data_IF_503794364408
#
_entry.id   IF_503794364408
#
_cell.length_a   1.000
_cell.length_b   1.000
_cell.length_c   1.000
_cell.angle_alpha   90.00
_cell.angle_beta   90.00
_cell.angle_gamma   90.00
#
_symmetry.space_group_name_H-M   'P 1'
#
loop_
_entity.id
_entity.type
_entity.pdbx_description
1 polymer ?
#
# COMPACT_ATOMS: atom_id res chain seq x y z
N UNK A 1 7.41 21.03 24.39
CA UNK A 1 6.30 22.06 23.40
C UNK A 1 5.02 22.02 23.67
N UNK A 2 4.92 20.61 23.97
CA UNK A 2 3.48 21.14 24.50
C UNK A 2 2.61 21.50 25.92
N UNK A 3 3.69 20.89 26.48
CA UNK A 3 3.51 21.79 27.76
C UNK A 3 3.24 23.36 27.92
N UNK A 4 4.13 23.83 27.11
CA UNK A 4 3.90 25.37 26.93
C UNK A 4 3.04 25.71 26.37
N UNK A 5 2.54 24.79 25.43
CA UNK A 5 1.00 25.06 24.60
C UNK A 5 -0.19 24.94 25.81
N UNK A 6 0.19 24.08 26.18
CA UNK A 6 -0.98 24.17 27.65
C UNK A 6 -0.84 25.28 28.55
N UNK A 7 0.59 25.64 29.26
CA UNK A 7 0.29 27.20 29.60
C UNK A 7 -0.34 28.11 29.14
N UNK A 8 0.00 28.53 27.73
CA UNK A 8 -0.99 29.44 26.86
C UNK A 8 -2.32 29.04 26.99
N UNK A 9 -2.93 28.07 26.74
CA UNK A 9 -4.48 27.57 26.69
C UNK A 9 -4.82 28.06 28.02
N UNK A 10 -4.53 27.45 29.16
CA UNK A 10 -4.82 27.69 30.60
C UNK A 10 -5.34 28.95 31.05
N UNK A 11 -4.92 30.18 30.32
CA UNK A 11 -5.04 31.13 30.60
C UNK A 11 -4.62 31.79 32.27
N UNK A 12 -3.80 30.56 33.49
CA UNK A 12 -3.61 30.34 34.64
C UNK A 12 -2.01 31.71 34.69
N UNK A 13 -2.13 31.42 33.66
CA UNK A 13 -0.45 32.65 33.58
C UNK A 13 -0.41 33.31 32.61
N UNK A 14 -0.39 35.07 32.73
CA UNK A 14 -0.78 36.04 31.69
C UNK A 14 0.84 36.27 30.56
N UNK A 15 1.70 35.42 31.30
CA UNK A 15 3.43 35.43 30.66
C UNK A 15 3.23 34.72 29.13
N UNK A 16 1.96 33.48 29.11
CA UNK A 16 1.93 32.16 28.32
C UNK A 16 0.42 32.50 27.52
N UNK A 17 0.59 32.76 25.83
CA UNK A 17 -0.28 32.71 25.16
C UNK A 17 -0.31 31.77 24.25
N UNK A 18 -1.45 30.68 23.77
CA UNK A 18 -1.17 30.02 22.89
C UNK A 18 -2.27 30.11 21.34
N UNK A 19 -1.46 30.12 20.23
CA UNK A 19 -2.70 30.38 19.34
C UNK A 19 -2.77 29.33 18.27
N UNK A 20 -3.57 28.34 17.60
CA UNK A 20 -3.82 27.59 16.80
C UNK A 20 -4.57 27.72 15.71
N UNK A 21 -3.77 27.41 14.24
CA UNK A 21 -4.48 27.46 13.15
C UNK A 21 -4.14 26.23 12.15
N UNK A 22 -5.18 26.26 10.98
CA UNK A 22 -5.26 24.90 10.49
C UNK A 22 -4.98 25.49 9.33
N UNK A 23 -3.99 24.40 8.57
CA UNK A 23 -3.75 24.81 6.74
C UNK A 23 -5.23 25.54 5.74
N UNK A 24 -6.40 24.92 6.86
CA UNK A 24 -7.33 25.68 6.14
C UNK A 24 -7.64 27.27 6.15
N UNK A 25 -7.16 27.37 7.10
CA UNK A 25 -7.06 28.78 7.29
C UNK A 25 -6.35 29.83 6.60
N UNK A 26 -5.15 29.17 6.29
CA UNK A 26 -4.38 29.94 5.23
C UNK A 26 -4.85 30.47 3.92
N UNK A 27 -4.81 31.48 2.92
CA UNK A 27 -5.06 31.13 1.77
C UNK A 27 -3.73 31.06 0.17
N UNK A 28 -3.06 30.65 1.27
CA UNK A 28 -1.61 30.15 0.53
C UNK A 28 -1.60 28.73 -0.38
N UNK A 29 -2.33 27.63 0.52
CA UNK A 29 -2.56 26.09 0.19
C UNK A 29 -4.18 26.06 -0.62
N UNK A 30 -3.67 25.38 -1.84
CA UNK A 30 -5.20 24.91 -2.33
C UNK A 30 -5.60 23.87 -1.47
N UNK A 31 -6.89 24.04 -1.19
CA UNK A 31 -8.12 23.05 -0.48
C UNK A 31 -7.88 21.90 -0.96
N UNK A 32 -7.86 21.88 -2.99
CA UNK A 32 -7.54 20.42 -3.19
C UNK A 32 -6.38 19.60 -2.51
N UNK A 33 -5.19 20.56 -2.33
CA UNK A 33 -3.98 19.84 -2.31
C UNK A 33 -4.51 19.06 -0.23
N UNK A 34 -5.00 20.47 0.49
CA UNK A 34 -5.20 19.30 1.67
C UNK A 34 -6.69 18.11 1.78
N UNK A 35 -7.21 18.58 0.82
CA UNK A 35 -8.16 17.13 0.77
C UNK A 35 -7.50 16.17 0.55
N UNK A 36 -6.73 15.96 -0.49
CA UNK A 36 -5.60 14.59 -1.25
C UNK A 36 -5.01 14.99 -0.61
N UNK A 37 -3.97 15.05 0.52
CA UNK A 37 -3.41 14.70 1.57
C UNK A 37 -4.30 14.52 2.52
N UNK A 38 -5.06 14.61 2.76
CA UNK A 38 -6.31 13.96 4.05
C UNK A 38 -6.44 12.68 3.50
N UNK A 39 -6.66 12.09 2.09
CA UNK A 39 -6.85 10.90 1.79
C UNK A 39 -6.07 10.19 1.96
N UNK A 40 -4.56 10.54 1.73
CA UNK A 40 -3.32 9.78 1.83
C UNK A 40 -2.73 10.14 2.79
N UNK A 41 -2.60 10.23 3.84
CA UNK A 41 -1.91 10.41 5.11
C UNK A 41 -2.73 9.44 5.97
N UNK A 42 -2.21 9.03 6.89
CA UNK A 42 -2.97 8.36 8.41
C UNK A 42 -3.78 9.83 9.09
N UNK A 43 -5.25 9.17 9.47
CA UNK A 43 -5.71 10.60 10.01
C UNK A 43 -5.16 11.34 11.43
N UNK A 44 -4.35 11.07 12.17
CA UNK A 44 -3.27 11.42 13.02
C UNK A 44 -2.62 12.58 12.83
N UNK A 45 -1.74 11.86 11.37
CA UNK A 45 -0.83 12.41 10.81
C UNK A 45 -1.31 14.12 10.11
N UNK A 46 -2.25 13.71 9.31
CA UNK A 46 -3.46 14.86 8.98
C UNK A 46 -3.83 16.16 9.87
N UNK A 47 -4.13 15.02 11.17
CA UNK A 47 -4.49 16.01 12.19
C UNK A 47 -3.68 17.09 12.71
N UNK A 48 -2.44 15.91 13.14
CA UNK A 48 -1.18 16.91 13.01
C UNK A 48 -0.36 18.11 12.46
N UNK A 49 -0.30 17.38 11.23
CA UNK A 49 0.41 18.41 10.18
C UNK A 49 -0.82 19.70 9.45
N UNK A 50 -1.75 19.81 9.67
CA UNK A 50 -2.43 20.25 8.08
C UNK A 50 -3.59 20.86 9.65
N UNK A 51 -4.21 20.29 10.87
CA UNK A 51 -5.00 20.84 11.73
C UNK A 51 -4.48 21.45 12.87
N UNK A 52 -2.85 21.72 13.02
CA UNK A 52 -2.48 21.91 14.23
C UNK A 52 -2.58 21.07 15.36
N UNK A 53 -3.03 19.89 15.62
CA UNK A 53 -3.52 19.16 16.76
C UNK A 53 -2.23 18.90 17.50
N UNK A 54 -1.98 18.24 18.55
CA UNK A 54 -1.41 17.88 19.32
C UNK A 54 -1.54 16.05 19.26
N UNK A 55 -0.91 14.68 18.50
CA UNK A 55 -0.92 13.74 19.01
C UNK A 55 -0.10 13.18 19.18
N UNK A 56 -0.30 12.00 19.76
CA UNK A 56 0.84 10.76 19.82
C UNK A 56 1.44 10.38 19.18
N UNK A 57 3.03 10.57 19.31
CA UNK A 57 3.88 9.94 18.13
C UNK A 57 3.73 8.35 17.57
N UNK A 58 2.68 8.35 16.58
CA UNK A 58 2.35 6.97 15.87
C UNK A 58 0.77 6.80 16.03
N UNK A 59 0.40 5.72 15.30
CA UNK A 59 -1.17 5.41 14.73
C UNK A 59 -1.14 4.07 14.28
N UNK A 60 -2.21 4.02 14.52
CA UNK A 60 -3.14 2.91 13.10
C UNK A 60 -3.03 3.50 12.01
N UNK A 61 -2.34 2.94 10.84
CA UNK A 61 -2.57 3.43 9.42
C UNK A 61 -3.66 2.95 8.89
N UNK A 62 -3.98 1.68 9.20
CA UNK A 62 -5.59 1.35 8.69
C UNK A 62 -6.95 0.80 9.50
N UNK A 63 -7.75 1.67 9.05
CA UNK A 63 -8.91 1.83 10.13
C UNK A 63 -10.20 1.15 9.00
N UNK A 64 -11.55 1.15 10.28
CA UNK A 64 -12.13 0.45 9.10
C UNK A 64 -12.47 -0.23 8.34
N UNK A 65 -11.98 -1.35 8.55
CA UNK A 65 -11.21 -2.84 7.90
C UNK A 65 -12.45 -3.20 7.50
N UNK A 66 -13.65 -3.21 8.52
CA UNK A 66 -14.93 -3.96 7.89
C UNK A 66 -15.81 -3.79 6.77
N UNK A 67 -15.15 -2.25 6.65
CA UNK A 67 -15.70 -1.91 4.80
C UNK A 67 -15.43 -2.66 3.74
N UNK A 68 -13.90 -3.06 3.74
CA UNK A 68 -13.57 -3.74 2.68
C UNK A 68 -13.33 -4.85 2.51
N UNK A 69 -14.17 -5.68 3.68
CA UNK A 69 -14.24 -7.36 3.56
C UNK A 69 -15.44 -7.91 2.42
N UNK A 70 -15.08 -9.31 1.97
CA UNK A 70 -16.09 -10.11 1.76
C UNK A 70 -16.07 -11.58 2.53
N UNK A 71 -17.24 -11.95 2.35
CA UNK A 71 -17.49 -13.45 2.71
C UNK A 71 -16.51 -14.47 2.50
N UNK A 72 -16.82 -14.85 1.02
CA UNK A 72 -16.39 -15.40 0.45
C UNK A 72 -15.17 -15.41 -0.60
N UNK A 73 -14.46 -16.18 -1.13
CA UNK A 73 -13.38 -16.24 -2.25
C UNK A 73 -14.16 -15.42 -3.66
N UNK A 74 -13.51 -14.40 -3.97
CA UNK A 74 -14.12 -14.18 -5.67
C UNK A 74 -13.74 -14.91 -6.69
N UNK A 75 -14.40 -14.82 -7.47
CA UNK A 75 -13.62 -15.03 -8.73
C UNK A 75 -13.20 -13.83 -9.45
N UNK A 76 -12.02 -13.42 -9.72
CA UNK A 76 -11.02 -12.64 -10.73
C UNK A 76 -12.39 -11.81 -11.60
N UNK A 77 -12.31 -10.79 -11.69
CA UNK A 77 -12.70 -9.49 -12.70
C UNK A 77 -11.67 -9.09 -13.36
N UNK A 78 -11.54 -9.53 -14.36
CA UNK A 78 -10.45 -9.17 -15.82
C UNK A 78 -8.94 -9.44 -15.68
N UNK A 79 -7.90 -9.15 -15.53
CA UNK A 79 -6.90 -9.08 -15.10
C UNK A 79 -6.10 -9.51 -13.34
N UNK A 80 -4.97 -10.22 -13.50
CA UNK A 80 -4.76 -11.05 -12.15
C UNK A 80 -3.10 -9.98 -12.26
N UNK A 81 -3.27 -9.51 -10.51
CA UNK A 81 -1.56 -8.58 -10.31
C UNK A 81 -0.87 -9.60 -9.30
N UNK A 82 0.21 -9.95 -8.77
CA UNK A 82 0.58 -10.31 -7.94
C UNK A 82 1.75 -9.56 -7.51
N UNK A 83 1.84 -9.42 -5.87
CA UNK A 83 2.88 -8.58 -4.88
C UNK A 83 3.69 -9.96 -4.03
N UNK A 84 4.62 -10.28 -4.35
CA UNK A 84 5.54 -11.30 -3.78
C UNK A 84 6.57 -10.48 -3.09
N UNK A 85 6.73 -10.46 -1.56
CA UNK A 85 7.30 -10.49 -0.93
C UNK A 85 7.81 -11.53 -0.15
N UNK A 86 9.18 -11.59 -0.21
CA UNK A 86 9.98 -12.42 -0.07
C UNK A 86 10.49 -12.68 1.48
N UNK A 87 9.89 -13.25 2.36
CA UNK A 87 10.50 -13.36 4.28
C UNK A 87 11.89 -14.04 3.82
N UNK A 88 12.77 -13.56 5.38
CA UNK A 88 13.76 -13.72 5.47
C UNK A 88 13.94 -15.04 6.60
N UNK A 89 14.37 -15.74 6.76
CA UNK A 89 14.73 -16.95 7.98
C UNK A 89 13.50 -16.56 8.96
N UNK A 90 13.04 -16.35 9.42
CA UNK A 90 11.75 -16.32 10.56
C UNK A 90 10.88 -15.37 9.69
N UNK A 91 10.75 -14.38 8.90
CA UNK A 91 9.63 -14.21 8.19
C UNK A 91 8.65 -14.80 7.20
N UNK A 92 7.55 -14.47 6.95
CA UNK A 92 7.03 -15.33 5.45
C UNK A 92 6.90 -14.92 4.42
N UNK A 93 7.28 -15.78 3.42
CA UNK A 93 7.01 -15.38 2.25
C UNK A 93 5.62 -14.73 1.64
N UNK A 94 5.27 -14.33 1.33
CA UNK A 94 3.87 -14.02 1.22
C UNK A 94 3.57 -13.45 -0.57
N UNK A 95 2.56 -14.30 -1.22
CA UNK A 95 2.41 -13.59 -2.35
C UNK A 95 0.98 -13.53 -2.58
N UNK A 96 0.37 -12.39 -2.88
CA UNK A 96 -0.83 -11.79 -2.94
C UNK A 96 -1.69 -11.16 -4.30
N UNK A 97 -2.71 -12.23 -4.52
CA UNK A 97 -3.30 -11.70 -6.02
C UNK A 97 -4.48 -10.60 -5.59
N UNK A 98 -4.41 -9.75 -6.66
CA UNK A 98 -5.56 -9.41 -6.81
C UNK A 98 -6.36 -8.99 -7.91
N UNK A 99 -7.62 -8.52 -8.39
CA UNK A 99 -7.89 -8.35 -9.38
C UNK A 99 -7.83 -7.25 -9.88
N UNK A 100 -8.09 -6.47 -11.42
CA UNK A 100 -8.20 -5.40 -11.70
C UNK A 100 -9.09 -4.27 -11.16
N UNK A 101 -10.15 -4.86 -10.14
CA UNK A 101 -11.17 -3.98 -9.56
C UNK A 101 -10.86 -3.87 -8.09
N UNK A 102 -9.14 -4.76 -7.70
CA UNK A 102 -8.45 -4.32 -6.62
C UNK A 102 -8.99 -5.27 -5.50
N UNK A 103 -9.96 -6.61 -5.92
CA UNK A 103 -9.95 -8.07 -5.31
C UNK A 103 -9.02 -8.43 -4.85
N UNK A 104 -9.11 -9.11 -3.36
CA UNK A 104 -8.00 -9.94 -3.32
C UNK A 104 -8.58 -11.18 -3.45
N UNK A 105 -8.04 -12.03 -4.67
CA UNK A 105 -8.62 -13.46 -5.15
C UNK A 105 -7.86 -14.56 -4.86
N UNK A 106 -6.48 -14.65 -4.34
CA UNK A 106 -6.23 -15.43 -3.72
C UNK A 106 -4.43 -14.50 -3.12
N UNK A 107 -4.25 -15.76 -1.29
CA UNK A 107 -3.26 -15.34 -1.21
C UNK A 107 -1.94 -16.86 -0.86
N UNK A 108 -0.93 -16.61 -1.12
CA UNK A 108 0.28 -17.67 -0.67
C UNK A 108 1.30 -17.37 0.90
N UNK A 109 1.09 -17.47 1.64
CA UNK A 109 1.77 -17.52 2.54
C UNK A 109 2.66 -18.64 3.47
N UNK A 110 3.71 -18.50 3.53
CA UNK A 110 4.41 -19.78 4.17
C UNK A 110 5.99 -19.46 4.88
N UNK A 111 6.34 -20.30 5.44
CA UNK A 111 7.55 -19.80 6.22
C UNK A 111 8.41 -21.42 6.41
N UNK A 112 9.51 -20.92 6.75
CA UNK A 112 10.56 -22.20 7.12
C UNK A 112 10.57 -23.32 5.94
N UNK A 113 10.02 -22.80 4.87
CA UNK A 113 10.25 -23.99 3.49
C UNK A 113 10.94 -24.15 2.59
N UNK A 114 11.64 -25.30 1.76
CA UNK A 114 12.85 -24.97 1.02
C UNK A 114 12.12 -24.15 -0.63
N UNK A 115 13.02 -23.04 -0.61
CA UNK A 115 13.46 -21.58 -1.88
C UNK A 115 12.26 -22.40 -2.67
N UNK A 116 12.95 -23.69 -3.41
CA UNK A 116 12.22 -24.67 -4.42
C UNK A 116 11.07 -24.76 -4.35
N UNK A 117 10.71 -25.15 -3.53
CA UNK A 117 9.05 -25.62 -2.77
C UNK A 117 7.98 -24.00 -3.43
N UNK A 118 8.69 -23.22 -2.21
CA UNK A 118 7.84 -21.86 -2.08
C UNK A 118 7.74 -21.16 -3.88
N UNK A 119 8.73 -21.23 -4.44
CA UNK A 119 9.03 -21.26 -5.62
C UNK A 119 7.96 -21.43 -6.48
N UNK A 120 8.10 -22.83 -6.71
CA UNK A 120 6.88 -23.92 -7.31
C UNK A 120 5.45 -23.59 -7.03
N UNK A 121 4.82 -23.10 -5.87
CA UNK A 121 3.90 -22.87 -5.21
C UNK A 121 3.50 -21.30 -5.52
N UNK A 122 4.18 -20.65 -5.60
CA UNK A 122 3.65 -19.29 -6.29
C UNK A 122 3.63 -18.96 -7.93
N UNK A 123 4.46 -20.09 -8.57
CA UNK A 123 4.66 -20.25 -10.13
C UNK A 123 3.16 -21.06 -10.42
N UNK A 124 2.77 -21.90 -9.44
CA UNK A 124 1.37 -22.57 -10.33
C UNK A 124 0.04 -21.27 -9.80
N UNK A 125 0.09 -20.59 -9.12
CA UNK A 125 -0.51 -19.87 -8.59
C UNK A 125 -0.67 -18.80 -9.84
N UNK A 126 0.71 -18.24 -10.45
CA UNK A 126 0.67 -17.10 -11.66
C UNK A 126 0.13 -17.56 -12.46
N UNK A 127 0.67 -19.15 -12.83
CA UNK A 127 0.23 -19.86 -14.12
C UNK A 127 -1.82 -19.97 -13.82
N UNK A 128 -2.28 -19.94 -12.81
CA UNK A 128 -3.46 -20.71 -12.76
C UNK A 128 -4.26 -19.31 -13.04
N UNK A 129 -3.54 -18.18 -12.12
CA UNK A 129 -4.25 -16.60 -12.36
C UNK A 129 -4.00 -15.99 -13.71
N UNK A 130 -3.37 -16.25 -14.68
CA UNK A 130 -2.00 -15.62 -15.88
C UNK A 130 -1.85 -14.27 -15.05
N UNK A 131 -1.42 -14.42 -13.65
CA UNK A 131 -1.13 -13.16 -13.33
C UNK A 131 -0.04 -12.40 -13.74
N UNK A 132 0.11 -10.92 -13.98
CA UNK A 132 1.34 -9.84 -13.97
C UNK A 132 2.04 -9.73 -12.34
N UNK A 133 3.30 -10.62 -12.10
CA UNK A 133 3.89 -10.58 -11.10
C UNK A 133 4.69 -9.60 -10.61
N UNK A 134 5.19 -9.12 -9.18
CA UNK A 134 5.79 -7.95 -8.69
C UNK A 134 6.88 -8.29 -7.87
N UNK A 135 8.10 -8.69 -7.72
CA UNK A 135 8.74 -9.53 -6.60
C UNK A 135 9.24 -8.04 -6.10
N UNK A 136 9.52 -8.06 -4.79
CA UNK A 136 10.59 -7.79 -3.91
C UNK A 136 12.17 -8.17 -4.28
N UNK A 137 12.59 -7.21 -4.65
CA UNK A 137 14.22 -7.47 -5.11
C UNK A 137 15.08 -6.72 -4.09
N UNK A 138 15.54 -7.90 -2.81
CA UNK A 138 16.52 -7.25 -1.97
C UNK A 138 17.68 -8.54 -1.48
N UNK A 139 18.58 -8.17 -2.04
CA UNK A 139 19.39 -9.49 -1.47
C UNK A 139 19.20 -10.69 -1.84
N UNK A 140 18.97 -11.58 -1.43
CA UNK A 140 18.15 -12.54 -1.28
C UNK A 140 17.27 -13.00 -2.21
N UNK A 141 16.55 -11.90 -2.76
CA UNK A 141 15.24 -11.73 -3.31
C UNK A 141 15.78 -11.70 -4.84
N UNK A 142 16.84 -11.29 -5.21
CA UNK A 142 17.47 -11.15 -6.76
C UNK A 142 17.22 -12.77 -7.32
N UNK A 143 18.05 -13.50 -6.38
CA UNK A 143 18.11 -15.04 -6.97
C UNK A 143 16.75 -15.84 -7.07
N UNK A 144 16.09 -15.50 -6.26
CA UNK A 144 14.32 -15.80 -6.93
C UNK A 144 13.64 -15.04 -7.52
N UNK A 145 13.98 -13.93 -7.15
CA UNK A 145 12.79 -13.09 -8.64
C UNK A 145 13.60 -14.09 -9.89
N UNK A 146 15.15 -14.21 -10.72
CA UNK A 146 15.28 -14.52 -11.61
C UNK A 146 15.43 -15.76 -11.70
N UNK A 147 14.77 -16.38 -10.58
CA UNK A 147 14.28 -18.06 -10.64
C UNK A 147 12.75 -18.04 -11.54
N UNK A 148 11.53 -16.93 -10.94
CA UNK A 148 10.54 -17.35 -11.24
C UNK A 148 10.55 -16.31 -12.64
N UNK A 149 11.24 -15.17 -13.09
CA UNK A 149 11.57 -14.61 -14.09
C UNK A 149 11.48 -15.42 -15.41
N UNK A 150 12.31 -16.32 -15.43
CA UNK A 150 12.87 -17.66 -15.85
C UNK A 150 11.62 -18.78 -16.47
N UNK A 151 10.91 -18.51 -15.55
CA UNK A 151 9.30 -19.35 -15.89
C UNK A 151 8.21 -18.67 -16.07
N UNK A 152 8.69 -17.38 -15.64
CA UNK A 152 7.23 -16.86 -15.80
C UNK A 152 7.86 -15.40 -15.99
N UNK A 153 7.81 -14.71 -17.54
CA UNK A 153 8.02 -13.64 -18.15
C UNK A 153 7.67 -12.21 -17.40
N UNK A 154 6.30 -12.63 -17.43
CA UNK A 154 5.30 -11.33 -16.79
C UNK A 154 5.75 -11.06 -15.20
N UNK A 155 7.24 -10.73 -15.11
CA UNK A 155 7.63 -10.47 -13.79
C UNK A 155 8.27 -9.63 -13.70
N UNK A 156 8.53 -8.93 -12.94
CA UNK A 156 8.72 -7.15 -12.66
C UNK A 156 9.39 -7.14 -11.51
N UNK A 157 10.75 -6.41 -11.14
CA UNK A 157 11.44 -6.28 -9.80
C UNK A 157 10.67 -5.01 -8.89
N UNK A 158 10.42 -4.84 -7.98
CA UNK A 158 10.30 -4.19 -6.79
C UNK A 158 11.74 -3.69 -5.96
N UNK A 159 12.11 -2.56 -5.91
CA UNK A 159 13.31 -2.27 -5.43
C UNK A 159 12.90 -1.27 -4.05
N UNK A 160 12.76 -2.15 -2.43
CA UNK A 160 12.29 -1.27 -1.29
C UNK A 160 13.19 -0.37 -1.45
N UNK A 161 13.25 0.41 -0.97
CA UNK A 161 13.54 1.71 -0.08
C UNK A 161 12.63 2.86 0.40
N UNK A 162 13.36 3.47 1.53
CA UNK A 162 11.98 4.37 2.57
C UNK A 162 10.84 5.17 2.03
N UNK A 163 11.87 5.33 0.73
CA UNK A 163 10.81 5.97 -0.03
C UNK A 163 10.11 5.35 -1.12
N UNK A 164 10.50 4.43 -1.83
CA UNK A 164 9.45 3.24 -2.20
C UNK A 164 8.36 2.42 -1.27
N UNK A 165 8.93 2.31 -0.46
CA UNK A 165 7.91 1.81 0.93
C UNK A 165 6.93 2.55 1.10
N UNK A 166 7.22 3.77 1.35
CA UNK A 166 6.34 4.83 1.65
C UNK A 166 5.04 5.26 0.42
N UNK A 167 5.68 5.19 -0.67
CA UNK A 167 4.72 5.18 -1.98
C UNK A 167 3.88 4.34 -1.82
N UNK A 168 4.08 3.25 -1.77
CA UNK A 168 3.19 1.91 -1.99
C UNK A 168 2.27 1.52 -0.54
N UNK A 169 2.25 2.43 0.70
CA UNK A 169 2.04 2.13 1.71
C UNK A 169 0.63 3.32 1.25
N UNK A 170 1.21 4.40 1.19
CA UNK A 170 0.02 5.41 0.69
C UNK A 170 -0.50 4.80 -0.20
N UNK A 171 -0.16 4.72 -1.42
CA UNK A 171 -0.94 4.14 -2.38
C UNK A 171 -1.90 3.00 -1.91
N UNK A 172 -1.80 2.18 -0.38
CA UNK A 172 -2.56 1.00 -0.62
C UNK A 172 -3.98 1.78 0.36
N UNK A 173 -3.18 2.53 1.58
CA UNK A 173 -4.22 3.32 2.21
C UNK A 173 -5.39 3.60 1.63
N UNK A 174 -5.01 5.54 0.53
CA UNK A 174 -5.81 5.60 -0.60
C UNK A 174 -7.14 4.65 -0.90
N UNK A 175 -5.93 3.70 -1.53
CA UNK A 175 -7.21 2.37 -2.07
C UNK A 175 -7.97 1.87 -1.38
N UNK A 176 -7.66 1.39 0.34
CA UNK A 176 -8.63 1.10 1.00
C UNK A 176 -9.30 1.86 1.57
N UNK A 177 -8.95 3.40 1.45
CA UNK A 177 -10.15 4.91 2.04
C UNK A 177 -11.31 4.63 1.18
N UNK A 178 -11.06 4.47 0.01
CA UNK A 178 -12.16 4.52 -1.26
C UNK A 178 -12.75 3.09 -1.66
N UNK A 179 -12.53 2.42 -0.64
CA UNK A 179 -13.14 0.77 -0.81
C UNK A 179 -12.14 0.04 -2.59
N UNK A 180 -11.86 0.24 -2.99
CA UNK A 180 -10.88 -0.23 -3.78
C UNK A 180 -10.57 -1.59 -3.39
N UNK A 181 -9.74 -1.31 -2.41
CA UNK A 181 -8.88 -2.76 -1.98
C UNK A 181 -10.10 -3.44 -1.49
N UNK A 182 -10.54 -4.84 -1.56
CA UNK A 182 -11.27 -5.46 -0.67
C UNK A 182 -10.54 -6.56 -0.93
N UNK A 183 -10.91 -7.30 0.76
CA UNK A 183 -10.22 -8.27 1.49
C UNK A 183 -10.77 -8.83 1.84
N UNK A 184 -10.30 -10.44 2.02
CA UNK A 184 -10.97 -11.44 2.29
C UNK A 184 -11.42 -10.92 4.05
N UNK A 185 -12.77 -11.28 4.45
CA UNK A 185 -12.99 -11.72 5.99
C UNK A 185 -12.08 -12.52 6.82
N UNK A 186 -12.59 -11.80 8.44
CA UNK A 186 -10.69 -12.43 9.14
C UNK A 186 -11.19 -13.94 9.31
N UNK A 187 -12.15 -14.42 8.86
CA UNK A 187 -12.58 -15.87 9.31
C UNK A 187 -11.88 -16.45 7.83
N UNK A 188 -11.90 -16.27 6.74
CA UNK A 188 -11.05 -16.48 5.48
C UNK A 188 -9.87 -16.66 5.56
N UNK A 189 -8.97 -15.61 5.74
CA UNK A 189 -7.59 -15.50 6.00
C UNK A 189 -7.43 -14.11 7.08
N UNK A 190 -7.22 -14.98 8.56
CA UNK A 190 -6.78 -13.79 9.93
C UNK A 190 -5.93 -13.44 9.57
N UNK A 191 -4.22 -13.62 9.13
CA UNK A 191 -3.50 -13.19 9.02
C UNK A 191 -3.12 -11.94 8.72
N UNK A 192 -4.11 -11.34 7.44
CA UNK A 192 -3.89 -10.29 6.95
C UNK A 192 -4.68 -9.25 7.87
N UNK A 193 -5.47 -9.20 8.45
CA UNK A 193 -6.72 -8.56 9.47
C UNK A 193 -5.48 -8.05 10.86
N UNK A 194 -4.81 -9.49 10.82
CA UNK A 194 -3.95 -9.36 12.50
C UNK A 194 -2.68 -8.04 11.77
N UNK A 195 -2.27 -8.51 10.91
CA UNK A 195 -0.97 -7.50 10.50
C UNK A 195 -1.48 -6.55 10.27
N UNK A 196 -2.68 -6.36 9.07
CA UNK A 196 -3.29 -4.59 8.97
C UNK A 196 -3.73 -4.04 10.37
N UNK A 197 -4.12 -4.45 11.41
CA UNK A 197 -4.60 -3.88 12.81
C UNK A 197 -2.95 -3.38 13.62
N UNK A 198 -2.22 -3.94 13.15
CA UNK A 198 -0.84 -3.57 14.13
C UNK A 198 -0.39 -3.05 13.20
N UNK A 199 -1.00 -2.50 11.71
CA UNK A 199 0.44 -1.65 10.97
C UNK A 199 0.41 -0.38 11.25
N UNK A 200 1.59 -0.22 11.53
CA UNK A 200 1.84 1.38 12.37
C UNK A 200 2.92 2.05 11.70
N UNK A 201 2.48 3.94 12.09
CA UNK A 201 3.47 4.48 11.83
C UNK A 201 4.14 4.93 12.59
N UNK A 202 5.77 5.73 12.36
CA UNK A 202 6.63 6.27 13.41
C UNK A 202 6.80 7.29 12.97
N UNK A 203 5.76 8.88 13.05
CA UNK A 203 6.83 10.09 12.74
C UNK A 203 7.94 10.86 12.76
N UNK A 204 8.89 11.10 11.97
CA UNK A 204 10.35 11.92 12.72
C UNK A 204 9.55 13.68 12.09
N UNK A 205 9.67 14.23 13.72
CA UNK A 205 9.25 15.83 13.32
C UNK A 205 10.72 16.52 13.18
N UNK A 206 11.73 16.04 13.34
CA UNK A 206 12.86 16.87 12.50
C UNK A 206 13.17 16.68 11.20
N UNK A 207 12.71 15.21 10.64
CA UNK A 207 12.66 15.18 9.21
C UNK A 207 11.51 15.36 8.70
N UNK A 208 10.49 15.42 8.87
CA UNK A 208 9.20 15.04 8.76
C UNK A 208 8.94 14.24 7.51
N UNK A 209 9.04 12.79 8.25
CA UNK A 209 9.50 11.57 7.44
C UNK A 209 8.83 11.01 8.43
N UNK A 210 7.81 10.00 7.21
CA UNK A 210 6.60 8.58 7.70
C UNK A 210 7.91 7.92 7.87
N UNK A 211 7.44 7.05 8.68
CA UNK A 211 7.98 5.17 8.42
C UNK A 211 6.79 4.53 8.87
N UNK A 212 6.57 3.81 7.81
CA UNK A 212 5.77 2.10 8.21
C UNK A 212 6.28 1.40 8.20
N UNK A 213 5.74 0.39 9.10
CA UNK A 213 6.02 -0.80 9.77
C UNK A 213 5.70 -1.30 10.85
N UNK A 214 5.63 -2.25 11.33
CA UNK A 214 5.07 -3.55 12.79
C UNK A 214 5.92 -2.56 13.99
N UNK A 215 5.51 -3.43 14.69
CA UNK A 215 5.73 -3.36 16.05
C UNK A 215 6.50 -4.72 16.45
N UNK A 216 8.15 -4.08 17.03
CA UNK A 216 8.91 -5.29 17.63
C UNK A 216 8.09 -6.89 17.50
N UNK A 217 8.89 -7.80 17.19
CA UNK A 217 8.03 -9.16 16.97
C UNK A 217 6.67 -9.32 16.28
N UNK A 218 6.16 -8.86 15.60
CA UNK A 218 5.39 -8.62 14.74
C UNK A 218 5.90 -8.85 13.69
N UNK A 219 4.88 -9.20 12.51
CA UNK A 219 5.01 -9.58 11.04
C UNK A 219 4.51 -8.48 10.08
N UNK A 220 4.47 -8.01 8.85
CA UNK A 220 3.68 -7.07 7.63
C UNK A 220 3.79 -7.48 6.51
N UNK A 221 4.66 -8.87 6.45
CA UNK A 221 4.71 -9.50 5.16
C UNK A 221 3.64 -9.79 4.16
N UNK A 222 2.20 -9.67 4.97
CA UNK A 222 0.55 -9.54 4.49
C UNK A 222 0.49 -8.15 3.94
N UNK A 223 0.53 -7.29 4.38
CA UNK A 223 0.69 -6.38 3.96
C UNK A 223 1.49 -5.61 3.24
N UNK A 224 2.49 -5.95 3.04
CA UNK A 224 3.35 -5.25 2.26
C UNK A 224 3.40 -6.13 0.39
N UNK A 225 3.05 -7.47 0.82
CA UNK A 225 2.66 -8.14 -0.48
C UNK A 225 1.38 -7.69 -1.21
N UNK A 226 0.91 -7.25 -0.74
CA UNK A 226 -0.66 -6.40 -0.98
C UNK A 226 -0.41 -4.87 -1.16
N UNK A 227 0.42 -4.30 -0.83
CA UNK A 227 0.67 -2.84 -0.58
C UNK A 227 1.64 -3.45 -2.66
N UNK A 228 2.47 -4.35 -2.60
CA UNK A 228 3.29 -4.44 -4.03
C UNK A 228 2.31 -4.81 -5.08
N UNK A 229 0.96 -5.50 -4.85
CA UNK A 229 0.17 -6.27 -5.92
C UNK A 229 -0.55 -5.20 -6.43
N UNK A 230 -1.17 -4.07 -5.25
CA UNK A 230 -1.67 -3.10 -5.73
C UNK A 230 -1.02 -2.06 -6.41
N UNK A 231 0.41 -1.73 -6.20
CA UNK A 231 1.39 -0.78 -6.75
C UNK A 231 1.48 -1.71 -8.29
N UNK A 232 1.49 -3.02 -8.82
CA UNK A 232 1.69 -3.20 -9.56
C UNK A 232 0.24 -3.10 -10.44
N UNK A 233 -0.93 -3.55 -10.16
CA UNK A 233 -2.03 -3.36 -10.51
C UNK A 233 -2.14 -1.40 -11.20
N UNK A 234 -1.68 -0.51 -10.35
CA UNK A 234 -2.02 0.75 -10.61
C UNK A 234 -0.65 1.18 -11.99
N UNK A 235 0.34 0.87 -11.91
CA UNK A 235 1.17 0.61 -13.27
C UNK A 235 0.72 0.54 -14.16
N UNK A 236 0.21 -1.14 -14.27
CA UNK A 236 -0.80 -1.49 -15.60
C UNK A 236 -1.97 -0.74 -16.11
N UNK A 237 -2.56 -0.36 -15.36
CA UNK A 237 -3.41 0.47 -15.71
C UNK A 237 -3.18 1.64 -16.78
N UNK A 238 -1.77 2.46 -16.31
CA UNK A 238 -1.79 3.70 -16.63
C UNK A 238 -1.06 3.17 -18.02
N UNK A 239 -0.35 2.22 -18.44
CA UNK A 239 0.02 1.77 -19.93
C UNK A 239 -1.53 1.14 -20.67
N UNK A 240 -2.77 0.34 -20.32
CA UNK A 240 -3.96 0.64 -20.61
C UNK A 240 -4.51 1.85 -21.34
N UNK A 241 -4.76 2.64 -20.72
CA UNK A 241 -5.74 3.83 -21.36
C UNK A 241 -4.58 4.39 -22.33
N UNK A 242 -3.08 4.50 -22.59
CA UNK A 242 -2.62 4.98 -23.56
C UNK A 242 -2.66 4.61 -25.48
N UNK A 243 -3.05 3.08 -25.01
CA UNK A 243 -2.83 2.27 -26.33
C UNK A 243 -4.50 2.40 -26.90
N UNK A 244 -5.51 2.84 -26.50
CA UNK A 244 -6.77 3.14 -27.28
C UNK A 244 -6.85 4.38 -28.17
N UNK A 245 -6.06 5.47 -28.25
CA UNK A 245 -6.68 6.58 -28.86
C UNK A 245 -5.44 6.48 -30.51
N UNK A 246 -5.44 5.28 -31.07
CA UNK A 246 -4.46 5.31 -32.29
C UNK A 246 -5.53 4.50 -33.19
N UNK A 247 -6.42 5.16 -33.88
CA UNK A 247 -7.05 4.62 -34.67
C UNK A 247 -6.56 5.68 -35.85
N UNK A 248 -5.48 4.64 -37.02
CA UNK A 248 -4.93 5.51 -38.09
C UNK A 248 -6.49 6.31 -38.59
N UNK A 249 -5.92 6.66 -39.60
CA UNK A 249 -7.08 7.29 -40.69
C UNK A 249 -6.66 6.44 -42.23
N UNK A 250 -7.74 5.83 -42.64
CA UNK A 250 -7.62 5.25 -43.45
C UNK A 250 -7.14 5.79 -44.91
N UNK A 251 -6.31 5.65 -45.37
CA UNK A 251 -5.71 6.09 -46.76
C UNK A 251 -6.84 5.93 -47.99
N UNK A 252 -7.54 6.59 -48.12
CA UNK A 252 -8.88 6.47 -49.32
C UNK A 252 -7.57 6.96 -50.28
N UNK A 253 -7.49 6.05 -51.85
CA UNK A 253 -6.60 6.58 -52.73
C UNK A 253 -7.42 6.87 -53.54
N UNK A 254 -6.81 8.28 -53.91
CA UNK A 254 -7.72 9.02 -55.21
C UNK A 254 -6.41 8.79 -56.35
N UNK A 255 -7.58 8.13 -57.85
CA UNK A 255 -6.87 8.03 -58.54
C UNK A 255 -8.32 8.12 -59.42
N UNK A 256 -8.58 9.06 -60.10
CA UNK A 256 -9.69 9.43 -61.03
C UNK A 256 -9.46 10.68 -61.68
#
# INVERSE_FOLDING_TARGET
>A
FYNLYQLGVSQDNPQYAAYTGSSYDTPYIDKQEIEDAKKTLPENVFQQEYLAKFIDAGGEVFSNLDKNQFPNWPRPTGKVYCGIDLGKQEDYTVATFIDSTGKIVDIYRANAQEWTTMTQEILTRLRKWNATAMVEVNSIGDVIFEQIKRQWSDTHPFTTSSKSKQEIVEGLILDMNETIIRIPSRELFPYLWDELTVFTYEYNPKTRSLRYGHPSGLHDDTVMSLAIANYCRKQNKSYGEYTVTGSRPSSSSFWG
#
